data_IF_718841300345
#
_entry.id   IF_718841300345
#
_cell.length_a   1.000
_cell.length_b   1.000
_cell.length_c   1.000
_cell.angle_alpha   90.00
_cell.angle_beta   90.00
_cell.angle_gamma   90.00
#
_symmetry.space_group_name_H-M   'P 1'
#
loop_
_entity.id
_entity.type
_entity.pdbx_description
1 polymer ?
#
# COMPACT_ATOMS: atom_id res chain seq x y z
N UNK A 1 26.93 20.80 -27.01
CA UNK A 1 25.79 20.81 -26.22
C UNK A 1 24.58 20.58 -26.40
N UNK A 2 23.62 20.16 -26.72
CA UNK A 2 22.41 20.12 -27.17
C UNK A 2 21.17 20.94 -26.40
N UNK A 3 21.05 22.20 -27.14
CA UNK A 3 20.04 23.01 -26.53
C UNK A 3 18.95 22.30 -27.21
N UNK A 4 17.98 21.97 -25.74
CA UNK A 4 17.15 21.00 -25.78
C UNK A 4 16.03 22.22 -26.07
N UNK A 5 15.55 22.60 -27.31
CA UNK A 5 14.63 23.44 -27.30
C UNK A 5 13.23 22.83 -26.97
N UNK A 6 12.53 24.16 -26.21
CA UNK A 6 11.14 23.73 -24.89
C UNK A 6 10.39 23.24 -25.73
N UNK A 7 10.52 23.73 -27.06
CA UNK A 7 9.26 22.66 -28.02
C UNK A 7 9.49 21.51 -28.51
N UNK A 8 11.25 20.80 -28.48
CA UNK A 8 11.26 19.56 -28.35
C UNK A 8 10.91 18.52 -27.17
N UNK A 9 11.11 19.39 -26.61
CA UNK A 9 10.98 18.87 -25.15
C UNK A 9 9.09 18.35 -24.95
N UNK A 10 8.42 19.71 -24.60
CA UNK A 10 7.29 19.37 -25.15
C UNK A 10 6.83 17.91 -26.30
N UNK A 11 6.98 18.03 -27.17
CA UNK A 11 7.03 16.64 -28.12
C UNK A 11 7.15 15.24 -27.30
N UNK A 12 8.95 15.38 -26.67
CA UNK A 12 9.34 14.33 -26.38
C UNK A 12 8.19 14.11 -24.84
N UNK A 13 7.47 14.75 -23.88
CA UNK A 13 6.74 14.69 -23.04
C UNK A 13 5.41 14.29 -23.51
N UNK A 14 4.91 14.88 -24.31
CA UNK A 14 3.80 14.13 -25.31
C UNK A 14 3.90 12.75 -25.82
N UNK A 15 4.97 12.44 -26.33
CA UNK A 15 5.17 10.75 -26.62
C UNK A 15 5.42 9.78 -25.24
N UNK A 16 6.08 10.17 -24.77
CA UNK A 16 5.87 9.62 -22.83
C UNK A 16 4.65 8.92 -22.60
N UNK A 17 3.86 10.81 -22.39
CA UNK A 17 2.86 10.25 -22.45
C UNK A 17 1.71 9.28 -22.63
N UNK A 18 2.00 9.31 -23.86
CA UNK A 18 0.88 8.00 -24.65
C UNK A 18 1.55 6.59 -24.27
N UNK A 19 3.01 6.21 -23.80
CA UNK A 19 2.68 5.32 -23.11
C UNK A 19 2.60 4.58 -22.03
N UNK A 20 1.93 5.99 -21.20
CA UNK A 20 0.94 5.16 -19.80
C UNK A 20 -0.09 4.70 -19.92
N UNK A 21 0.01 3.57 -20.07
CA UNK A 21 -1.69 2.61 -19.96
C UNK A 21 -1.98 2.78 -18.50
N UNK A 22 -3.02 3.59 -18.49
CA UNK A 22 -3.81 3.77 -17.37
C UNK A 22 -4.54 2.70 -16.98
N UNK A 23 -5.23 1.95 -15.91
CA UNK A 23 -5.37 0.80 -15.45
C UNK A 23 -6.81 1.04 -15.59
N UNK A 24 -7.54 -0.47 -15.82
CA UNK A 24 -8.80 -0.02 -16.20
C UNK A 24 -9.89 -0.05 -14.58
N UNK A 25 -10.94 0.13 -14.48
CA UNK A 25 -11.62 0.19 -13.30
C UNK A 25 -11.87 -1.53 -12.88
N UNK A 26 -11.54 -2.36 -13.55
CA UNK A 26 -11.67 -3.87 -13.09
C UNK A 26 -10.75 -3.89 -12.51
N UNK A 27 -9.51 -3.33 -13.10
CA UNK A 27 -7.80 -3.89 -12.60
C UNK A 27 -7.46 -3.01 -11.11
N UNK A 28 -8.13 -2.00 -11.11
CA UNK A 28 -7.99 -1.25 -10.00
C UNK A 28 -8.82 -1.96 -8.53
N UNK A 29 -10.09 -2.22 -8.97
CA UNK A 29 -11.26 -3.20 -7.63
C UNK A 29 -10.57 -4.29 -7.11
N UNK A 30 -9.90 -5.66 -8.75
CA UNK A 30 -9.16 -6.47 -8.46
C UNK A 30 -7.82 -6.33 -7.45
N UNK A 31 -7.30 -5.44 -7.90
CA UNK A 31 -5.67 -5.01 -6.90
C UNK A 31 -6.37 -4.66 -5.93
N UNK A 32 -7.40 -3.77 -5.40
CA UNK A 32 -7.80 -2.89 -4.22
C UNK A 32 -8.00 -4.38 -3.32
N UNK A 33 -9.47 -5.15 -3.79
CA UNK A 33 -9.57 -6.58 -3.07
C UNK A 33 -8.72 -7.90 -2.51
N UNK A 34 -7.56 -7.77 -3.77
CA UNK A 34 -6.67 -8.35 -3.76
C UNK A 34 -5.56 -7.89 -1.84
N UNK A 35 -5.51 -6.38 -1.88
CA UNK A 35 -5.06 -6.01 -0.65
C UNK A 35 -6.05 -6.47 0.30
N UNK A 36 -7.17 -5.91 0.01
CA UNK A 36 -7.84 -5.94 1.46
C UNK A 36 -8.05 -7.15 2.18
N UNK A 37 -7.71 -8.51 1.52
CA UNK A 37 -7.83 -10.00 2.06
C UNK A 37 -6.55 -9.57 2.85
N UNK A 38 -5.55 -9.71 2.25
CA UNK A 38 -4.30 -9.42 3.10
C UNK A 38 -4.16 -8.67 4.11
N UNK A 39 -4.38 -7.74 4.51
CA UNK A 39 -4.92 -6.81 5.07
C UNK A 39 -5.49 -7.39 6.40
N UNK A 40 -7.14 -8.27 5.98
CA UNK A 40 -7.41 -8.63 7.18
C UNK A 40 -6.90 -9.74 7.75
N UNK A 41 -6.85 -10.89 6.81
CA UNK A 41 -5.40 -11.43 7.73
C UNK A 41 -4.44 -11.38 8.83
N UNK A 42 -3.63 -9.67 8.28
CA UNK A 42 -2.90 -9.03 8.67
C UNK A 42 -3.70 -8.93 10.25
N UNK A 43 -4.82 -8.08 10.28
CA UNK A 43 -5.23 -7.62 11.04
C UNK A 43 -6.12 -8.78 12.42
N UNK A 44 -6.44 -9.60 11.76
CA UNK A 44 -6.74 -10.78 12.70
C UNK A 44 -5.70 -11.35 13.68
N UNK A 45 -4.65 -11.70 12.96
CA UNK A 45 -3.18 -11.91 13.45
C UNK A 45 -3.06 -11.24 14.78
N UNK A 46 -2.91 -9.54 14.11
CA UNK A 46 -2.53 -8.37 15.16
C UNK A 46 -3.45 -8.59 16.33
N UNK A 47 -4.88 -8.75 16.64
CA UNK A 47 -5.59 -8.75 16.85
C UNK A 47 -5.48 -9.96 18.14
N UNK A 48 -5.43 -11.08 17.74
CA UNK A 48 -4.58 -12.01 18.64
C UNK A 48 -3.55 -11.97 19.44
N UNK A 49 -2.78 -11.58 18.76
CA UNK A 49 -1.29 -11.12 19.69
C UNK A 49 -1.56 -10.10 20.69
N UNK A 50 -2.21 -9.07 20.00
CA UNK A 50 -2.60 -7.73 21.14
C UNK A 50 -3.21 -8.55 22.33
N UNK A 51 -4.37 -9.10 22.52
CA UNK A 51 -5.45 -9.87 23.34
C UNK A 51 -4.13 -11.09 24.12
N UNK A 52 -3.06 -11.48 23.48
CA UNK A 52 -2.12 -12.55 23.91
C UNK A 52 -1.86 -11.87 25.04
N UNK A 53 -0.60 -10.66 24.39
CA UNK A 53 -0.13 -9.76 25.07
C UNK A 53 -0.91 -9.29 26.26
N UNK A 54 -1.71 -8.24 26.09
CA UNK A 54 -2.52 -8.30 27.10
C UNK A 54 -2.77 -9.05 28.23
N UNK A 55 -3.34 -9.96 27.74
CA UNK A 55 -3.16 -11.45 29.02
C UNK A 55 -2.14 -11.50 30.09
N UNK A 56 -1.09 -11.50 28.81
CA UNK A 56 -0.03 -11.92 29.50
C UNK A 56 0.85 -10.87 30.67
N UNK A 57 0.57 -9.48 30.03
CA UNK A 57 0.62 -7.98 31.16
C UNK A 57 0.15 -8.27 32.10
N UNK A 58 -0.83 -8.60 31.90
CA UNK A 58 -2.16 -8.23 33.51
C UNK A 58 -1.80 -9.75 34.53
N UNK A 59 -1.27 -10.99 33.83
CA UNK A 59 -0.31 -11.99 34.75
C UNK A 59 1.03 -11.02 35.41
N UNK A 60 1.49 -10.50 34.65
CA UNK A 60 3.17 -10.34 35.13
C UNK A 60 3.11 -8.80 35.84
N UNK A 61 2.14 -7.91 35.36
CA UNK A 61 2.08 -6.69 36.11
C UNK A 61 0.87 -6.99 37.73
N UNK A 62 -0.09 -7.85 37.39
CA UNK A 62 -1.40 -7.80 38.25
C UNK A 62 -1.25 -9.10 39.30
N UNK A 63 0.35 -9.67 39.82
CA UNK A 63 1.18 -10.22 40.68
C UNK A 63 1.78 -9.41 41.59
N UNK A 64 2.50 -7.97 40.84
CA UNK A 64 3.13 -6.73 41.59
C UNK A 64 2.39 -6.34 42.37
N UNK A 65 0.93 -5.92 42.63
CA UNK A 65 -0.08 -5.28 43.97
C UNK A 65 -0.09 -5.89 44.77
#
# INVERSE_FOLDING_TARGET
MAKISPIQFFRQVKQEVKKVTWPTRKEVVQTSVMVLVIVAIAATFFFFVDQFFGWAVKLIFGLGV
#
